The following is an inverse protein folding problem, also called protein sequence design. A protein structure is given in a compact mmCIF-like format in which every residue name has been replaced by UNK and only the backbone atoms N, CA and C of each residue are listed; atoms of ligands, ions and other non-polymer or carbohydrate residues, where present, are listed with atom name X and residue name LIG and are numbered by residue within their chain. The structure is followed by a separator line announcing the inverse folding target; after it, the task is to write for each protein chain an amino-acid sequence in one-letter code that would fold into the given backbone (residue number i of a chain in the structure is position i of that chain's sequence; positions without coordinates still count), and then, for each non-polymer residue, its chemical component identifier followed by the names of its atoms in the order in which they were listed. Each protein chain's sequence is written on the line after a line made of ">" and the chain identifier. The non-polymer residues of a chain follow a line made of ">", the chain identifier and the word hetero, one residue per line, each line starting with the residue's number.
data_IF_574151687365
#
_entry.id   IF_574151687365
#
_cell.length_a   1.000
_cell.length_b   1.000
_cell.length_c   1.000
_cell.angle_alpha   90.00
_cell.angle_beta   90.00
_cell.angle_gamma   90.00
#
_symmetry.space_group_name_H-M   'P 1'
#
loop_
_entity.id
_entity.type
_entity.pdbx_description
1 polymer ?
#
# COMPACT_ATOMS: atom_id res chain seq x y z
N UNK A 1 6.75 -4.94 -20.99
CA UNK A 1 7.10 -4.85 -19.51
C UNK A 1 5.02 -5.08 -19.30
N UNK A 2 5.46 -5.77 -18.64
CA UNK A 2 3.76 -6.24 -17.90
C UNK A 2 2.86 -5.13 -17.30
N UNK A 3 1.93 -5.02 -17.29
CA UNK A 3 1.32 -3.78 -16.69
C UNK A 3 0.83 -4.39 -15.13
N UNK A 4 0.27 -2.76 -14.53
CA UNK A 4 0.05 -3.79 -12.89
C UNK A 4 -1.12 -4.29 -12.99
N UNK A 5 -2.12 -3.99 -14.00
CA UNK A 5 -3.00 -5.04 -13.50
C UNK A 5 -3.12 -6.59 -14.15
N UNK A 6 -2.02 -6.43 -14.99
CA UNK A 6 -1.56 -7.67 -15.07
C UNK A 6 -1.26 -8.42 -14.25
N UNK A 7 -0.31 -7.73 -13.17
CA UNK A 7 0.56 -7.77 -11.85
C UNK A 7 -0.62 -8.36 -11.09
N UNK A 8 -1.24 -7.76 -10.78
CA UNK A 8 -2.32 -8.08 -10.02
C UNK A 8 -3.26 -9.31 -9.89
N UNK A 9 -3.92 -9.75 -11.39
CA UNK A 9 -4.87 -10.53 -12.08
C UNK A 9 -3.73 -12.08 -12.27
N UNK A 10 -2.03 -11.55 -12.08
CA UNK A 10 -1.59 -13.36 -11.85
C UNK A 10 -1.14 -13.56 -10.73
N UNK A 11 -1.13 -12.11 -9.79
CA UNK A 11 -1.03 -12.26 -8.14
C UNK A 11 -2.45 -13.42 -7.63
N UNK A 12 -3.53 -12.69 -8.19
CA UNK A 12 -4.79 -13.52 -7.65
C UNK A 12 -4.89 -15.09 -8.49
N UNK A 13 -4.43 -15.12 -9.35
CA UNK A 13 -4.78 -16.48 -10.09
C UNK A 13 -3.35 -17.15 -8.96
N UNK A 14 -2.38 -16.68 -8.66
CA UNK A 14 -1.42 -17.69 -8.02
C UNK A 14 -1.88 -17.45 -6.55
N UNK A 15 -2.93 -17.01 -5.58
CA UNK A 15 -2.91 -16.71 -4.55
C UNK A 15 -2.00 -16.53 -3.76
N UNK A 16 -1.18 -15.22 -4.32
CA UNK A 16 0.01 -14.48 -3.92
C UNK A 16 -0.33 -13.14 -3.98
N UNK A 17 0.11 -12.26 -2.81
CA UNK A 17 0.22 -10.96 -3.01
C UNK A 17 1.23 -9.78 -3.61
N UNK A 18 0.95 -9.01 -4.27
CA UNK A 18 2.17 -7.93 -4.38
C UNK A 18 2.01 -7.28 -3.34
N UNK A 19 3.61 -6.63 -2.66
CA UNK A 19 3.75 -5.54 -1.58
C UNK A 19 3.44 -4.38 -2.07
N UNK A 20 3.05 -3.16 -1.55
CA UNK A 20 3.24 -1.88 -1.67
C UNK A 20 3.72 -1.57 -0.40
N UNK A 21 4.64 -0.65 -0.74
CA UNK A 21 5.40 0.00 0.38
C UNK A 21 5.87 1.59 -0.29
N UNK A 22 5.96 2.26 0.99
CA UNK A 22 5.76 3.95 0.98
C UNK A 22 7.64 4.01 1.08
N UNK A 23 7.59 5.37 0.49
CA UNK A 23 8.72 6.35 0.43
C UNK A 23 8.80 7.47 0.40
N UNK A 24 9.68 7.99 1.14
CA UNK A 24 9.68 9.55 1.19
C UNK A 24 11.35 9.79 0.74
N UNK A 25 11.97 9.05 -0.16
CA UNK A 25 13.62 9.67 -0.50
C UNK A 25 13.92 8.28 -1.32
N UNK A 26 14.89 8.56 -2.29
CA UNK A 26 15.16 7.61 -3.09
C UNK A 26 15.90 6.52 -2.44
N UNK A 27 16.73 6.61 -1.32
CA UNK A 27 17.49 5.73 -1.20
C UNK A 27 16.75 4.73 -0.32
N UNK A 28 15.69 4.73 0.46
CA UNK A 28 14.18 3.90 1.07
C UNK A 28 13.69 2.84 -0.75
N UNK A 29 12.96 3.89 -1.67
CA UNK A 29 13.38 3.42 -3.14
C UNK A 29 14.08 2.38 -3.70
N UNK A 30 15.60 2.57 -3.34
CA UNK A 30 16.74 1.82 -3.80
C UNK A 30 16.87 0.10 -2.84
N UNK A 31 16.70 0.45 -1.33
CA UNK A 31 16.37 -0.53 -0.35
C UNK A 31 14.99 -1.55 -1.07
N UNK A 32 13.84 -1.08 -1.15
CA UNK A 32 12.46 -1.47 -1.99
C UNK A 32 12.74 -2.74 -3.27
N UNK A 33 13.65 -1.57 -3.72
CA UNK A 33 13.79 -2.15 -5.54
C UNK A 33 15.06 -3.34 -5.08
N UNK A 34 15.88 -3.31 -4.21
CA UNK A 34 16.79 -4.16 -4.51
C UNK A 34 16.55 -5.79 -3.89
N UNK A 35 14.98 -5.71 -2.64
CA UNK A 35 14.86 -6.38 -2.02
C UNK A 35 13.73 -7.03 -3.33
N UNK A 36 12.94 -6.95 -3.88
CA UNK A 36 12.26 -6.98 -4.75
C UNK A 36 13.43 -7.86 -5.99
N UNK A 37 14.26 -7.02 -6.12
CA UNK A 37 14.96 -7.81 -7.33
C UNK A 37 15.40 -9.27 -6.93
N UNK A 38 15.62 -9.31 -5.29
CA UNK A 38 16.42 -10.17 -4.67
C UNK A 38 15.14 -11.39 -4.76
N UNK A 39 14.44 -11.24 -4.30
CA UNK A 39 12.96 -11.79 -4.33
C UNK A 39 12.89 -12.66 -5.51
N UNK A 40 12.56 -11.61 -6.59
CA UNK A 40 12.26 -11.72 -8.30
C UNK A 40 10.84 -11.24 -8.11
N UNK A 41 9.86 -10.64 -7.37
CA UNK A 41 8.96 -10.49 -7.83
C UNK A 41 8.34 -8.75 -8.38
N UNK A 42 7.77 -8.74 -8.29
CA UNK A 42 6.86 -7.37 -8.68
C UNK A 42 6.79 -6.48 -7.50
N UNK A 43 6.71 -4.90 -7.57
CA UNK A 43 6.64 -4.25 -6.30
C UNK A 43 6.23 -3.18 -6.95
N UNK A 44 5.00 -2.74 -5.61
CA UNK A 44 4.61 -0.97 -5.78
C UNK A 44 4.58 -0.27 -5.12
N UNK A 45 5.63 1.03 -5.26
CA UNK A 45 5.92 1.95 -4.40
C UNK A 45 4.71 3.18 -4.10
N UNK A 46 4.63 3.42 -3.23
CA UNK A 46 3.57 4.56 -2.38
C UNK A 46 4.32 5.47 -2.10
N UNK A 47 3.15 6.62 -2.29
CA UNK A 47 3.47 8.10 -1.56
C UNK A 47 2.09 8.68 -1.92
N UNK A 48 2.23 8.61 0.08
CA UNK A 48 0.79 9.28 0.45
C UNK A 48 0.95 10.93 0.30
N UNK A 49 0.08 11.52 0.22
CA UNK A 49 -0.70 12.99 0.06
C UNK A 49 0.79 13.75 0.49
N UNK A 50 1.16 13.72 2.12
CA UNK A 50 2.68 14.54 2.54
C UNK A 50 4.08 13.96 1.81
N UNK A 51 4.13 12.68 1.10
CA UNK A 51 5.23 11.97 0.92
C UNK A 51 4.83 13.35 -0.22
N UNK A 52 3.98 12.66 -1.41
CA UNK A 52 3.89 13.55 -2.61
C UNK A 52 4.47 15.08 -2.64
N UNK A 53 3.55 15.84 -1.42
CA UNK A 53 4.54 17.27 -1.56
C UNK A 53 5.86 17.10 -1.12
N UNK A 54 6.35 16.73 -0.17
CA UNK A 54 8.00 15.95 0.02
C UNK A 54 9.08 15.80 -1.41
N UNK A 55 8.66 14.91 -2.03
CA UNK A 55 9.32 14.06 -2.94
C UNK A 55 9.08 15.35 -3.98
N UNK A 56 7.68 15.03 -4.42
CA UNK A 56 6.89 16.08 -5.84
C UNK A 56 6.78 14.71 -6.10
N UNK A 57 5.53 14.97 -6.89
CA UNK A 57 4.62 13.44 -7.94
C UNK A 57 5.82 13.09 -9.27
N UNK A 58 6.12 13.93 -10.29
CA UNK A 58 6.77 13.97 -10.78
C UNK A 58 8.37 13.31 -10.58
N UNK A 59 8.79 13.76 -9.41
CA UNK A 59 9.58 13.18 -9.25
C UNK A 59 9.66 11.70 -8.77
N UNK A 60 9.00 11.68 -7.80
CA UNK A 60 8.36 10.16 -7.72
C UNK A 60 8.27 8.84 -8.70
N UNK A 61 7.69 9.90 -9.84
CA UNK A 61 7.27 9.05 -11.06
C UNK A 61 8.70 8.76 -11.91
N UNK A 62 9.44 9.67 -12.30
CA UNK A 62 10.92 9.79 -12.51
C UNK A 62 11.60 8.60 -12.11
N UNK A 63 11.85 8.94 -10.83
CA UNK A 63 12.75 7.83 -10.16
C UNK A 63 11.99 6.10 -9.98
N UNK A 64 11.17 5.77 -9.70
CA UNK A 64 10.13 4.80 -9.88
C UNK A 64 10.61 3.95 -11.52
N UNK A 65 10.34 5.44 -12.31
CA UNK A 65 10.88 4.50 -13.59
C UNK A 65 12.11 4.25 -14.32
N UNK A 66 13.14 4.74 -13.57
CA UNK A 66 14.27 4.72 -13.30
C UNK A 66 14.43 3.45 -12.65
N UNK A 67 14.50 3.46 -11.51
CA UNK A 67 14.65 2.22 -10.81
C UNK A 67 14.28 0.96 -11.27
N UNK A 68 12.91 0.75 -11.57
CA UNK A 68 12.47 -0.28 -12.18
C UNK A 68 13.46 -0.87 -14.04
N UNK A 69 13.71 0.05 -14.58
CA UNK A 69 15.21 -0.04 -15.31
C UNK A 69 16.26 -0.02 -14.86
N UNK A 70 16.41 0.08 -13.70
CA UNK A 70 18.21 -0.06 -13.15
C UNK A 70 18.22 -1.68 -12.87
N UNK A 71 17.16 -2.07 -12.01
CA UNK A 71 16.96 -3.20 -11.27
C UNK A 71 16.42 -4.27 -11.92
N UNK A 72 15.63 -3.90 -13.11
CA UNK A 72 15.20 -5.00 -13.91
C UNK A 72 14.21 -5.99 -13.83
N UNK A 73 13.11 -4.91 -12.90
CA UNK A 73 12.28 -5.80 -12.21
C UNK A 73 11.25 -5.01 -12.42
N UNK A 74 9.53 -5.50 -12.33
CA UNK A 74 8.16 -4.30 -12.84
C UNK A 74 8.66 -3.42 -11.29
N UNK A 75 8.76 -2.46 -11.50
CA UNK A 75 8.12 -1.17 -9.78
C UNK A 75 7.27 -0.07 -10.56
N UNK A 76 6.12 -0.24 -10.07
CA UNK A 76 4.71 0.57 -9.94
C UNK A 76 4.35 1.90 -9.20
N UNK A 77 4.09 2.74 -9.10
CA UNK A 77 4.02 3.71 -8.34
C UNK A 77 2.23 4.04 -8.20
N UNK A 78 2.11 4.00 -6.98
CA UNK A 78 0.73 4.17 -6.11
C UNK A 78 0.57 5.45 -5.65
N UNK A 79 -0.25 6.39 -5.95
CA UNK A 79 -0.69 7.81 -5.21
C UNK A 79 -1.63 7.33 -3.88
N UNK A 80 -0.65 6.91 -2.70
CA UNK A 80 -1.41 6.24 -1.75
C UNK A 80 -1.91 7.43 -0.77
N UNK A 81 -3.37 7.38 -0.16
CA UNK A 81 -4.44 8.15 0.44
C UNK A 81 -4.00 9.22 -0.40
N UNK A 82 -5.17 9.39 -1.40
CA UNK A 82 -5.82 10.78 -1.56
C UNK A 82 -7.15 10.96 -1.35
N UNK A 83 -7.30 12.23 -0.31
CA UNK A 83 -8.71 12.97 0.14
C UNK A 83 -9.40 13.82 -0.94
N UNK A 84 -8.89 13.79 -2.00
CA UNK A 84 -9.64 14.26 -2.65
C UNK A 84 -9.64 14.10 -4.28
N UNK A 85 -10.71 13.90 -4.82
CA UNK A 85 -10.67 13.68 -6.25
C UNK A 85 -9.74 14.63 -7.22
N UNK A 86 -9.41 15.86 -6.93
CA UNK A 86 -8.09 17.07 -7.94
C UNK A 86 -6.92 16.02 -7.23
N UNK A 87 -6.02 15.83 -6.11
CA UNK A 87 -5.19 15.15 -5.37
C UNK A 87 -5.26 13.77 -6.35
N UNK A 88 -6.13 12.93 -6.54
CA UNK A 88 -6.28 11.48 -7.46
C UNK A 88 -5.71 12.53 -8.80
N UNK A 89 -6.02 13.20 -9.42
CA UNK A 89 -6.35 13.55 -11.12
C UNK A 89 -4.70 14.04 -11.29
N UNK A 90 -4.32 14.92 -10.06
CA UNK A 90 -2.80 15.38 -10.06
C UNK A 90 -2.18 14.27 -10.28
N UNK A 91 -2.24 13.22 -9.56
CA UNK A 91 -1.40 12.23 -9.35
C UNK A 91 -1.38 11.21 -10.89
N UNK A 92 -2.81 10.81 -11.32
CA UNK A 92 -2.39 10.54 -12.49
C UNK A 92 -2.03 10.88 -14.10
N UNK A 93 -1.93 12.50 -13.68
CA UNK A 93 -1.37 13.53 -15.08
C UNK A 93 0.54 13.76 -14.35
N UNK A 94 0.98 13.28 -13.36
CA UNK A 94 1.72 12.94 -12.77
C UNK A 94 2.85 11.87 -13.31
N UNK A 95 1.31 10.90 -13.45
CA UNK A 95 2.06 9.66 -14.17
C UNK A 95 2.32 8.48 -13.40
N UNK A 96 1.36 8.43 -12.28
CA UNK A 96 0.84 7.41 -11.20
C UNK A 96 0.73 6.25 -12.20
N UNK A 97 0.94 4.87 -11.63
CA UNK A 97 0.26 3.52 -12.35
C UNK A 97 -0.90 3.10 -11.43
N UNK A 98 -1.13 3.77 -10.43
CA UNK A 98 -2.31 3.17 -9.25
C UNK A 98 -3.22 4.89 -8.51
N UNK A 99 -3.67 4.85 -7.95
CA UNK A 99 -4.15 6.16 -7.45
C UNK A 99 -5.36 5.69 -6.05
N UNK A 100 -5.33 5.99 -4.77
CA UNK A 100 -6.45 5.52 -4.47
C UNK A 100 -7.21 6.48 -3.60
N UNK A 101 -8.27 6.71 -3.75
CA UNK A 101 -9.17 7.22 -3.50
C UNK A 101 -9.59 7.24 -1.95
N UNK A 102 -9.24 7.74 -0.95
CA UNK A 102 -9.33 7.85 0.81
C UNK A 102 -10.90 8.71 0.68
N UNK A 103 -12.08 8.34 0.69
CA UNK A 103 -13.09 9.00 1.07
C UNK A 103 -14.09 8.38 2.69
N UNK A 104 -13.29 7.91 3.50
CA UNK A 104 -13.73 7.04 4.56
C UNK A 104 -14.27 7.88 5.76
N UNK A 105 -13.86 9.17 5.49
CA UNK A 105 -14.55 10.17 6.27
C UNK A 105 -15.52 11.18 5.95
N UNK A 106 -16.03 10.86 4.55
CA UNK A 106 -17.02 11.32 3.72
C UNK A 106 -18.26 10.25 4.08
N UNK A 107 -19.78 11.07 3.97
CA UNK A 107 -20.78 10.23 3.39
C UNK A 107 -20.74 8.87 2.57
N UNK A 108 -21.19 7.67 3.04
CA UNK A 108 -21.15 6.87 1.88
C UNK A 108 -21.63 6.94 0.58
N UNK A 109 -22.51 7.90 0.75
CA UNK A 109 -22.96 8.26 -0.98
C UNK A 109 -21.61 8.94 -1.74
N UNK A 110 -21.19 10.15 -0.90
CA UNK A 110 -20.18 10.92 -1.16
C UNK A 110 -19.15 10.25 -1.91
N UNK A 111 -18.50 9.48 -0.97
CA UNK A 111 -17.76 8.38 -0.83
C UNK A 111 -17.46 8.07 -2.40
N UNK A 112 -18.93 7.06 -2.85
CA UNK A 112 -18.89 6.47 -3.69
C UNK A 112 -18.92 7.48 -5.00
N UNK A 113 -19.71 8.87 -5.00
CA UNK A 113 -20.00 9.68 -5.60
C UNK A 113 -18.49 10.16 -6.47
N UNK A 114 -17.61 10.56 -5.45
CA UNK A 114 -16.14 10.91 -5.85
C UNK A 114 -15.15 10.23 -6.28
N UNK A 115 -15.59 8.84 -6.02
CA UNK A 115 -14.51 7.08 -6.20
C UNK A 115 -15.51 7.49 -7.43
N UNK A 116 -16.24 7.11 -8.04
CA UNK A 116 -16.35 7.47 -9.10
C UNK A 116 -16.13 8.05 -10.67
N UNK A 117 -16.00 9.53 -9.95
CA UNK A 117 -15.40 10.59 -10.90
C UNK A 117 -13.77 10.49 -10.81
N UNK A 118 -13.22 9.93 -10.03
CA UNK A 118 -11.89 9.76 -10.27
C UNK A 118 -11.92 8.12 -11.14
N UNK A 119 -12.48 6.95 -11.09
CA UNK A 119 -12.53 6.05 -12.02
C UNK A 119 -12.66 6.72 -13.28
N UNK A 120 -13.77 7.62 -13.60
CA UNK A 120 -14.00 8.28 -14.78
C UNK A 120 -12.58 9.17 -15.49
N UNK A 121 -12.20 9.75 -14.62
CA UNK A 121 -11.22 10.27 -14.94
C UNK A 121 -10.07 9.11 -15.34
N UNK A 122 -9.48 8.47 -14.34
CA UNK A 122 -8.37 7.44 -14.85
C UNK A 122 -8.85 6.71 -16.30
N UNK A 123 -10.13 6.43 -16.34
CA UNK A 123 -10.77 6.31 -17.85
C UNK A 123 -10.21 6.62 -19.14
N UNK A 124 -10.32 8.22 -18.67
CA UNK A 124 -10.32 9.16 -20.09
C UNK A 124 -8.54 9.49 -20.10
N UNK A 125 -7.54 9.09 -19.28
CA UNK A 125 -6.20 9.45 -19.34
C UNK A 125 -5.48 8.93 -20.30
N UNK A 126 -6.11 7.74 -21.17
CA UNK A 126 -5.56 7.05 -22.21
C UNK A 126 -4.25 6.31 -21.51
N UNK A 127 -4.19 6.30 -20.13
CA UNK A 127 -3.06 4.73 -20.00
C UNK A 127 -4.07 3.72 -19.04
N UNK A 128 -3.38 2.78 -18.48
CA UNK A 128 -4.10 2.00 -17.84
C UNK A 128 -3.88 2.12 -16.35
N UNK A 129 -4.99 3.16 -15.72
CA UNK A 129 -4.29 3.10 -14.18
C UNK A 129 -5.43 2.77 -13.53
N UNK A 130 -4.85 2.03 -12.16
CA UNK A 130 -5.77 1.25 -11.04
C UNK A 130 -6.65 2.39 -10.55
N UNK A 131 -7.43 2.36 -10.43
CA UNK A 131 -8.19 3.33 -9.41
C UNK A 131 -8.64 2.36 -8.18
N UNK A 132 -8.07 3.06 -6.45
CA UNK A 132 -8.18 1.93 -5.52
C UNK A 132 -9.29 3.11 -4.48
N UNK A 133 -10.57 2.65 -3.78
CA UNK A 133 -11.36 2.47 -2.87
C UNK A 133 -11.09 2.40 -1.43
N UNK A 134 -11.14 2.66 -0.34
CA UNK A 134 -11.67 2.64 1.06
C UNK A 134 -12.92 2.21 1.54
N UNK A 135 -13.39 1.26 2.18
CA UNK A 135 -14.32 1.07 2.62
C UNK A 135 -14.32 0.43 4.07
N UNK A 136 -15.48 1.65 4.62
CA UNK A 136 -14.70 0.91 6.40
C UNK A 136 -13.62 2.27 6.84
N UNK A 137 -13.97 2.34 7.90
CA UNK A 137 -13.14 3.15 8.99
C UNK A 137 -11.77 2.41 9.69
N UNK A 138 -10.61 2.54 9.79
CA UNK A 138 -9.15 1.73 10.16
C UNK A 138 -8.47 2.84 10.99
N UNK A 139 -8.60 3.91 10.78
CA UNK A 139 -7.46 5.01 11.61
C UNK A 139 -6.87 5.72 10.49
N UNK A 140 -6.36 6.68 10.74
CA UNK A 140 -5.39 7.42 9.65
C UNK A 140 -3.82 7.18 9.96
N UNK A 141 -3.55 6.43 10.85
CA UNK A 141 -2.49 7.02 11.86
C UNK A 141 -1.06 5.83 11.08
N UNK A 142 -0.36 6.41 10.79
CA UNK A 142 1.07 5.13 10.27
C UNK A 142 2.07 5.71 11.02
N UNK A 143 1.30 5.39 12.78
CA UNK A 143 2.83 5.89 13.82
C UNK A 143 2.60 4.28 14.79
N UNK A 144 3.15 4.06 15.45
CA UNK A 144 3.39 3.36 17.09
C UNK A 144 2.22 3.78 17.94
N UNK A 145 1.58 3.09 18.12
CA UNK A 145 0.69 3.15 19.21
C UNK A 145 0.45 2.66 20.20
N UNK A 146 -0.32 3.32 21.29
CA UNK A 146 0.14 2.48 22.56
C UNK A 146 -1.15 1.77 23.12
N UNK A 147 -2.24 2.28 22.46
CA UNK A 147 -3.56 0.94 22.39
C UNK A 147 -4.61 1.25 20.73
N UNK A 148 -5.24 0.40 20.75
CA UNK A 148 -5.96 0.83 19.61
C UNK A 148 -6.90 2.45 19.55
N UNK A 149 -6.45 2.85 18.64
CA UNK A 149 -7.59 4.19 18.57
C UNK A 149 -9.26 4.25 18.67
N UNK A 150 -9.53 5.34 20.00
CA UNK A 150 -11.34 4.93 20.25
C UNK A 150 -12.25 5.07 19.12
N UNK A 151 -11.77 6.06 18.33
CA UNK A 151 -12.58 6.32 16.84
C UNK A 151 -12.61 5.10 16.02
N UNK A 152 -11.55 3.85 15.81
CA UNK A 152 -11.36 2.67 15.28
C UNK A 152 -12.39 1.48 16.04
N UNK A 153 -13.74 1.31 15.43
CA UNK A 153 -14.83 0.23 15.85
C UNK A 153 -14.10 -1.29 15.03
N UNK A 154 -13.54 -2.21 15.84
CA UNK A 154 -13.48 -3.42 14.98
C UNK A 154 -14.32 -4.08 14.88
N UNK A 155 -15.25 -3.88 15.53
CA UNK A 155 -16.69 -4.88 15.29
C UNK A 155 -17.47 -4.12 14.22
N UNK A 156 -17.48 -2.54 13.77
CA UNK A 156 -17.95 -1.99 13.03
C UNK A 156 -17.54 -1.53 11.39
N UNK A 157 -17.62 -3.33 10.76
CA UNK A 157 -17.49 -3.17 9.76
C UNK A 157 -17.89 -3.56 8.27
N UNK A 158 -17.97 -3.12 7.27
CA UNK A 158 -18.74 -3.15 5.89
C UNK A 158 -19.07 -4.98 5.84
N UNK A 159 -19.97 -5.09 5.19
CA UNK A 159 -20.38 -6.20 4.99
C UNK A 159 -19.96 -6.86 3.09
N UNK A 160 -20.04 -8.32 3.06
CA UNK A 160 -19.77 -8.47 2.03
C UNK A 160 -20.57 -7.83 0.67
N UNK A 161 -21.94 -8.04 1.07
CA UNK A 161 -22.60 -6.69 0.30
C UNK A 161 -22.42 -5.80 -0.08
N UNK A 162 -22.24 -5.42 1.33
CA UNK A 162 -21.54 -3.31 1.24
C UNK A 162 -20.53 -3.03 0.09
N UNK A 163 -19.73 -4.64 0.15
CA UNK A 163 -18.58 -4.53 -0.82
C UNK A 163 -19.09 -4.36 -2.62
N UNK A 164 -19.39 -5.57 -2.59
CA UNK A 164 -20.10 -5.93 -4.20
C UNK A 164 -21.05 -4.11 -4.49
N UNK A 165 -21.74 -3.56 -3.64
CA UNK A 165 -22.50 -2.32 -4.15
C UNK A 165 -21.65 -1.23 -4.67
N UNK A 166 -20.99 -1.23 -3.35
CA UNK A 166 -19.78 -0.02 -3.62
C UNK A 166 -19.21 -0.33 -4.88
N UNK A 167 -18.07 -1.56 -5.22
CA UNK A 167 -17.87 -2.00 -6.54
C UNK A 167 -18.51 -1.55 -7.61
N UNK A 168 -19.70 -2.04 -7.80
CA UNK A 168 -20.59 -2.42 -8.80
C UNK A 168 -21.24 -0.44 -9.29
N UNK A 169 -21.52 0.30 -7.93
CA UNK A 169 -21.63 1.65 -8.16
C UNK A 169 -20.18 2.45 -8.53
N UNK A 170 -19.37 2.34 -8.07
CA UNK A 170 -18.26 2.95 -8.67
C UNK A 170 -17.25 2.44 -10.04
N UNK A 171 -17.16 1.54 -10.03
CA UNK A 171 -16.19 0.52 -10.58
C UNK A 171 -14.70 1.06 -10.38
N UNK A 172 -14.49 0.72 -9.65
CA UNK A 172 -13.18 0.42 -9.08
C UNK A 172 -12.16 -0.55 -9.56
N UNK A 173 -10.59 -0.86 -9.64
CA UNK A 173 -9.84 -1.79 -10.22
C UNK A 173 -9.71 -2.61 -8.78
N UNK A 174 -9.63 -1.87 -7.59
CA UNK A 174 -9.40 -2.31 -6.20
C UNK A 174 -10.19 -1.92 -4.81
N UNK A 175 -10.08 -2.35 -4.19
CA UNK A 175 -11.21 -2.06 -2.68
C UNK A 175 -10.61 -2.32 -1.76
N UNK A 176 -9.84 -1.32 -0.74
CA UNK A 176 -9.22 -2.01 0.32
C UNK A 176 -10.46 -1.93 1.35
N UNK A 177 -10.69 -2.85 1.98
CA UNK A 177 -11.96 -3.11 2.84
C UNK A 177 -11.96 -2.95 4.61
N UNK A 178 -12.71 -2.68 5.62
CA UNK A 178 -12.51 -2.63 6.59
C UNK A 178 -12.52 -4.60 6.87
N UNK A 179 -11.81 -5.03 7.50
CA UNK A 179 -11.24 -6.27 8.13
C UNK A 179 -10.83 -7.00 9.45
N UNK A 180 -10.72 -5.44 10.30
CA UNK A 180 -10.11 -5.83 11.24
C UNK A 180 -9.01 -5.19 11.44
N UNK A 181 -8.14 -4.58 10.29
CA UNK A 181 -7.37 -4.11 10.29
C UNK A 181 -7.08 -2.81 11.08
N UNK A 182 -6.31 -2.20 11.53
CA UNK A 182 -5.17 -1.29 11.62
C UNK A 182 -4.48 -0.47 11.20
N UNK A 183 -4.40 0.88 10.97
CA UNK A 183 -3.73 1.94 10.29
C UNK A 183 -2.64 1.64 12.03
N UNK A 184 -1.20 2.42 11.44
CA UNK A 184 -0.51 2.24 12.94
C UNK A 184 0.22 0.67 13.10
N UNK A 185 1.13 0.40 14.13
CA UNK A 185 1.82 -0.60 14.85
C UNK A 185 0.92 -0.07 16.23
N UNK A 186 1.15 -1.60 17.10
CA UNK A 186 0.89 -1.39 18.38
C UNK A 186 1.93 -1.58 19.25
N UNK A 187 2.58 -1.02 20.00
CA UNK A 187 4.16 -1.03 21.11
C UNK A 187 4.08 -2.58 21.89
N UNK A 188 5.02 -3.37 21.35
CA UNK A 188 5.13 -4.70 22.10
C UNK A 188 4.35 -5.58 22.06
N UNK A 189 2.89 -5.40 20.99
CA UNK A 189 2.16 -6.51 20.86
C UNK A 189 1.80 -6.53 19.16
N UNK A 190 1.02 -7.33 18.76
CA UNK A 190 0.70 -7.47 17.06
C UNK A 190 -0.68 -6.58 17.89
N UNK A 191 -0.73 -6.54 15.84
CA UNK A 191 -2.00 -5.77 16.11
C UNK A 191 -3.11 -6.53 16.02
N UNK A 192 -4.48 -6.32 16.16
CA UNK A 192 -5.83 -7.37 15.76
C UNK A 192 -5.51 -8.15 14.74
N UNK A 193 -6.53 -9.65 15.29
CA UNK A 193 -6.31 -10.11 13.77
C UNK A 193 -7.76 -9.99 12.92
N UNK A 194 -6.94 -10.44 11.84
CA UNK A 194 -8.61 -10.05 11.10
C UNK A 194 -9.34 -10.90 10.92
N UNK A 195 -10.55 -10.18 9.95
CA UNK A 195 -11.88 -11.30 9.84
C UNK A 195 -11.59 -12.09 8.97
N UNK A 196 -11.06 -13.04 9.11
CA UNK A 196 -10.48 -14.23 8.08
C UNK A 196 -12.25 -14.50 6.71
N UNK A 197 -13.21 -14.90 7.49
CA UNK A 197 -14.18 -15.08 7.19
C UNK A 197 -14.75 -14.07 6.23
N UNK A 198 -14.81 -13.11 6.63
CA UNK A 198 -15.22 -11.79 6.26
C UNK A 198 -14.82 -11.57 4.81
N UNK A 199 -13.15 -11.89 4.96
CA UNK A 199 -12.33 -11.65 3.38
C UNK A 199 -12.84 -12.45 2.28
N UNK A 200 -12.99 -13.92 3.22
CA UNK A 200 -13.76 -14.60 1.76
C UNK A 200 -15.22 -13.95 1.17
N UNK A 201 -15.92 -13.78 2.02
CA UNK A 201 -17.44 -13.77 1.78
C UNK A 201 -17.06 -12.57 0.80
N UNK A 202 -16.27 -11.26 1.07
CA UNK A 202 -15.86 -10.23 0.09
C UNK A 202 -15.39 -10.05 -1.02
N UNK A 203 -14.42 -11.52 -1.07
CA UNK A 203 -13.60 -11.81 -2.44
C UNK A 203 -14.69 -12.97 -3.23
N UNK A 204 -15.52 -13.45 -2.46
CA UNK A 204 -16.72 -13.64 -3.40
C UNK A 204 -18.31 -13.19 -4.17
N UNK A 205 -18.14 -12.03 -2.72
CA UNK A 205 -19.15 -11.08 -3.82
C UNK A 205 -18.54 -9.82 -4.84
N UNK A 206 -17.46 -9.60 -4.49
CA UNK A 206 -16.87 -8.89 -5.47
C UNK A 206 -16.41 -9.19 -6.67
N UNK A 207 -16.01 -10.76 -6.66
CA UNK A 207 -15.66 -11.51 -7.66
C UNK A 207 -13.88 -11.52 -8.51
N UNK A 208 -13.46 -11.70 -9.23
CA UNK A 208 -11.93 -11.96 -10.02
C UNK A 208 -11.65 -10.71 -10.49
N UNK A 209 -12.43 -9.66 -10.72
CA UNK A 209 -11.88 -8.58 -11.57
C UNK A 209 -11.05 -7.52 -10.54
N UNK A 210 -11.76 -7.74 -9.26
CA UNK A 210 -11.66 -6.52 -8.19
C UNK A 210 -10.36 -7.09 -8.04
N UNK A 211 -9.18 -5.81 -7.05
CA UNK A 211 -8.06 -6.67 -6.37
C UNK A 211 -8.70 -6.20 -4.95
N UNK A 212 -8.30 -6.95 -3.88
CA UNK A 212 -9.02 -6.89 -2.12
C UNK A 212 -7.53 -6.71 -1.63
N UNK A 213 -7.51 -5.80 -1.35
CA UNK A 213 -6.50 -4.44 -0.70
C UNK A 213 -6.14 -4.49 0.81
N UNK A 214 -5.43 -4.90 1.58
CA UNK A 214 -4.72 -5.32 3.11
C UNK A 214 -4.30 -3.96 3.40
N UNK A 215 -5.06 -2.78 3.93
CA UNK A 215 -4.42 -1.53 4.23
C UNK A 215 -3.68 -2.25 6.13
N UNK A 216 -3.29 -1.29 6.39
CA UNK A 216 -2.60 -1.39 7.87
C UNK A 216 -2.12 -3.20 7.98
N UNK A 217 -1.48 -3.35 7.18
CA UNK A 217 -0.53 -4.48 7.22
C UNK A 217 0.46 -4.43 8.11
N UNK A 218 1.09 -3.17 8.67
CA UNK A 218 2.42 -3.11 9.45
C UNK A 218 1.93 -3.70 11.07
N UNK A 219 2.65 -4.60 11.68
CA UNK A 219 2.36 -5.21 12.56
C UNK A 219 1.28 -6.40 13.24
N UNK A 220 1.14 -7.04 11.91
CA UNK A 220 0.13 -7.97 11.99
C UNK A 220 0.82 -9.31 11.57
N UNK A 221 0.53 -10.22 12.53
CA UNK A 221 1.39 -11.56 12.38
C UNK A 221 1.65 -12.09 10.91
N UNK A 222 2.33 -13.15 10.87
CA UNK A 222 2.56 -13.93 9.22
C UNK A 222 1.58 -14.90 9.06
N UNK A 223 1.14 -15.39 10.04
CA UNK A 223 -0.05 -16.08 9.91
C UNK A 223 -1.54 -15.50 9.70
N UNK A 224 -1.73 -14.31 10.06
CA UNK A 224 -2.61 -13.13 9.56
C UNK A 224 -2.20 -13.04 7.90
N UNK A 225 -1.02 -12.73 7.74
CA UNK A 225 -1.01 -12.26 6.50
C UNK A 225 -1.78 -13.38 5.69
N UNK A 226 -0.97 -14.75 5.82
CA UNK A 226 -1.19 -15.90 5.16
C UNK A 226 -2.26 -16.17 5.12
N UNK A 227 -3.49 -16.19 5.81
CA UNK A 227 -4.67 -16.62 5.74
C UNK A 227 -5.82 -15.41 5.06
N UNK A 228 -4.77 -14.39 4.89
CA UNK A 228 -5.53 -12.96 4.55
C UNK A 228 -5.55 -13.05 2.80
N UNK A 229 -4.09 -13.80 2.43
CA UNK A 229 -3.96 -13.46 1.08
C UNK A 229 -4.53 -15.31 0.40
N UNK A 230 -4.66 -16.22 1.32
CA UNK A 230 -5.81 -17.48 0.84
C UNK A 230 -7.06 -17.53 0.65
N UNK A 231 -7.30 -16.48 1.70
CA UNK A 231 -8.98 -15.82 1.37
C UNK A 231 -9.34 -14.63 0.78
N UNK A 232 -8.28 -14.41 -0.33
CA UNK A 232 -8.18 -13.32 -1.63
C UNK A 232 -8.03 -12.34 -1.46
N UNK A 233 -6.75 -11.16 -0.49
CA UNK A 233 -6.34 -10.26 -0.52
C UNK A 233 -5.21 -11.21 -1.70
N UNK A 234 -5.15 -9.66 -2.80
CA UNK A 234 -3.77 -9.93 -3.52
C UNK A 234 -2.96 -8.69 -3.62
N UNK A 235 -3.26 -7.78 -2.52
CA UNK A 235 -2.16 -6.65 -2.54
C UNK A 235 -2.36 -6.08 -1.25
N UNK A 236 -0.89 -6.07 -0.44
CA UNK A 236 -1.17 -5.79 0.55
C UNK A 236 -0.04 -4.66 1.15
N UNK A 237 -0.29 -3.42 1.83
CA UNK A 237 0.24 -1.85 2.07
C UNK A 237 1.38 -2.11 3.61
N UNK A 238 2.61 -1.75 3.50
CA UNK A 238 3.26 -1.84 4.81
C UNK A 238 4.07 -0.28 4.72
N UNK A 239 3.65 0.00 5.44
CA UNK A 239 4.70 1.54 5.81
C UNK A 239 4.91 1.59 6.93
N UNK A 240 4.01 1.38 8.23
CA UNK A 240 5.34 1.58 9.11
C UNK A 240 6.18 0.74 9.54
N UNK A 241 6.43 0.11 9.37
CA UNK A 241 7.59 -1.12 9.62
C UNK A 241 8.87 -0.54 9.16
N UNK A 242 8.13 -0.31 7.79
CA UNK A 242 9.30 0.37 7.03
C UNK A 242 10.11 1.80 7.30
N UNK A 243 9.38 2.35 7.85
CA UNK A 243 9.89 4.03 8.43
C UNK A 243 10.76 3.93 9.75
N UNK A 244 9.85 2.44 10.45
CA UNK A 244 10.52 2.44 11.92
C UNK A 244 12.07 1.68 11.43
N UNK A 245 12.08 0.76 10.60
CA UNK A 245 13.18 0.34 10.10
C UNK A 245 14.50 1.31 9.81
N UNK A 246 14.09 1.89 8.41
CA UNK A 246 14.87 3.29 7.98
C UNK A 246 15.72 3.91 9.25
N UNK A 247 14.57 4.64 10.17
CA UNK A 247 15.00 5.68 11.16
C UNK A 247 15.68 4.81 12.29
N UNK A 248 15.76 3.38 12.81
CA UNK A 248 16.58 2.76 13.22
C UNK A 248 17.74 2.03 13.11
N UNK A 249 17.87 2.36 11.69
CA UNK A 249 19.13 1.75 10.67
C UNK A 249 20.29 3.47 10.38
N UNK A 250 19.22 4.49 10.34
CA UNK A 250 20.20 5.72 10.34
C UNK A 250 20.59 6.12 11.92
N UNK A 251 19.65 6.18 13.02
CA UNK A 251 19.98 6.25 14.33
C UNK A 251 21.27 5.01 15.10
N UNK A 252 21.27 3.93 14.01
CA UNK A 252 22.33 3.23 14.68
C UNK A 252 23.51 3.74 13.34
N UNK A 253 23.76 3.94 12.75
CA UNK A 253 24.81 4.36 11.48
C UNK A 253 25.81 5.83 12.43
N UNK A 254 24.35 6.49 12.97
CA UNK A 254 25.18 7.74 13.56
C UNK A 254 25.64 7.73 14.81
N UNK A 255 24.60 6.73 15.60
CA UNK A 255 25.99 6.18 17.01
C UNK A 255 26.82 5.52 16.45
N UNK A 256 27.33 4.98 15.99
CA UNK A 256 28.42 4.00 15.32
C UNK A 256 29.83 4.99 15.10
N UNK A 257 29.16 6.18 14.31
CA UNK A 257 30.35 6.79 13.66
C UNK A 257 29.48 8.34 13.46
N UNK A 258 29.87 9.04 14.91
CA UNK A 258 28.86 10.31 15.32
C UNK A 258 29.73 11.73 14.23
N UNK A 259 30.91 11.43 13.78
CA UNK A 259 31.48 12.54 13.06
C UNK A 259 31.20 12.21 11.36
N UNK A 260 30.04 11.27 11.47
CA UNK A 260 30.20 11.21 10.01
C UNK A 260 29.43 12.01 9.38
N UNK A 261 29.64 12.80 8.18
CA UNK A 261 28.54 14.06 7.73
C UNK A 261 28.25 14.18 6.75
N UNK A 262 28.70 12.90 5.96
CA UNK A 262 28.02 12.67 4.66
C UNK A 262 26.96 11.92 4.15
N UNK A 263 25.62 12.10 4.29
CA UNK A 263 24.11 11.62 4.25
C UNK A 263 24.71 10.47 3.23
N UNK A 264 24.99 9.79 2.35
CA UNK A 264 24.69 8.95 1.84
C UNK A 264 25.59 7.81 2.18
N UNK A 265 26.82 7.70 3.43
CA UNK A 265 27.10 7.01 3.96
C UNK A 265 26.28 6.46 5.57
N UNK A 266 25.32 7.44 6.23
CA UNK A 266 24.73 7.28 7.30
C UNK A 266 23.30 6.76 6.79
N UNK A 267 23.19 7.24 5.86
CA UNK A 267 21.98 6.88 5.04
C UNK A 267 21.76 4.90 4.94
N UNK A 268 22.90 4.80 4.59
CA UNK A 268 22.90 3.12 3.66
C UNK A 268 22.42 2.20 4.56
N UNK A 269 22.41 2.92 6.30
CA UNK A 269 21.87 1.34 7.31
C UNK A 269 20.59 1.20 7.43
N UNK A 270 20.02 3.16 7.04
CA UNK A 270 18.23 3.17 6.84
C UNK A 270 18.23 1.92 5.33
N UNK A 271 18.70 2.41 4.64
CA UNK A 271 18.56 1.43 3.41
C UNK A 271 18.68 0.12 3.62
N UNK A 272 19.56 -0.39 4.12
CA UNK A 272 19.84 -1.61 4.34
C UNK A 272 18.70 -2.35 5.34
N UNK A 273 18.36 -1.57 6.46
CA UNK A 273 17.34 -2.06 7.18
C UNK A 273 16.10 -2.42 6.66
N UNK A 274 15.41 -1.12 5.63
CA UNK A 274 14.55 -1.45 5.07
C UNK A 274 14.16 -2.47 3.99
N UNK A 275 15.56 -2.77 3.23
CA UNK A 275 15.82 -4.07 2.29
C UNK A 275 15.57 -5.21 3.01
N UNK A 276 16.09 -5.53 4.05
CA UNK A 276 15.68 -6.96 4.98
C UNK A 276 14.19 -6.74 5.64
N UNK A 277 13.86 -5.60 5.61
CA UNK A 277 11.83 -6.02 6.37
C UNK A 277 11.24 -6.06 5.07
N UNK A 278 11.35 -5.44 3.62
CA UNK A 278 10.70 -5.18 2.73
C UNK A 278 11.19 -6.99 1.88
N UNK A 279 12.51 -7.58 1.87
CA UNK A 279 12.45 -8.98 1.65
C UNK A 279 12.09 -9.61 2.44
N UNK A 280 11.69 -9.88 3.72
CA UNK A 280 10.64 -10.59 4.56
C UNK A 280 9.25 -10.70 4.04
N UNK A 281 8.90 -9.60 4.03
CA UNK A 281 7.65 -9.61 3.83
C UNK A 281 7.10 -10.17 1.97
N UNK A 282 8.30 -9.70 1.23
CA UNK A 282 7.94 -9.98 -0.13
C UNK A 282 8.32 -11.48 -0.06
N UNK A 283 9.13 -12.23 0.69
CA UNK A 283 9.13 -13.65 0.43
C UNK A 283 7.62 -14.22 1.10
N UNK A 284 7.25 -13.88 1.95
CA UNK A 284 6.14 -14.14 2.81
C UNK A 284 4.48 -13.99 2.27
N UNK A 285 5.09 -12.67 0.94
CA UNK A 285 3.78 -12.84 -0.18
C UNK A 285 3.55 -14.02 -0.95
N UNK A 286 4.76 -14.23 -1.53
CA UNK A 286 4.89 -14.88 -3.06
C UNK A 286 4.85 -16.55 -2.38
N UNK A 287 4.90 -16.50 -0.85
CA UNK A 287 4.97 -17.98 -0.96
C UNK A 287 3.36 -19.15 -1.06
#
# INVERSE_FOLDING_TARGET
>A
MLSLREVLDDAMKRKVAIGHFNISDSNQLNGIAAAAREVGVPVIIGVSEGEREFVGGKKASAMTRAASKEFGIPIFLNADHSHSVDGCKSAIDDGFDAVIFDGVELSPGENKKHTKEVVEYARKCGRDVIVEAELGYIGTSSKLLDDVPEDVILDALPSAQDAAEFVSDTGVDALAPAVGNLHGMLKGRSNPSLKIELIKEMREAVGSDVSLVLHGGSGLSDDDFKKAIDAGMNLVHINTEIRIAYRGGIEKALKEKPEEVAPYRYLNKGRDAVMEVVRDRLQLFSS
#
